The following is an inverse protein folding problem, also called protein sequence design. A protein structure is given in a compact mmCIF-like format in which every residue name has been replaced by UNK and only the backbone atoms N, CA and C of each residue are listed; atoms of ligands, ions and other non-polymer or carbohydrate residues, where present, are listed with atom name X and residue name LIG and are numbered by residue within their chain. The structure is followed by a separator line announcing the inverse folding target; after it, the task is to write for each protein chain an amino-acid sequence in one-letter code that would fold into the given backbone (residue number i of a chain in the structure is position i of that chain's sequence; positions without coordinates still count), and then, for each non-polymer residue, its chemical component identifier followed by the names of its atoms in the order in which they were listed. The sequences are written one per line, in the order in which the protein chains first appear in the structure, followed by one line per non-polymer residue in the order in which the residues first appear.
data_IF_896993187202
#
_entry.id   IF_896993187202
#
_cell.length_a   1.000
_cell.length_b   1.000
_cell.length_c   1.000
_cell.angle_alpha   90.00
_cell.angle_beta   90.00
_cell.angle_gamma   90.00
#
_symmetry.space_group_name_H-M   'P 1'
#
loop_
_entity.id
_entity.type
_entity.pdbx_description
1 polymer ?
#
# COMPACT_ATOMS: atom_id res chain seq x y z
N UNK A 1 -19.36 -14.26 11.28
CA UNK A 1 -18.33 -13.91 10.87
C UNK A 1 -18.19 -14.74 9.60
N UNK A 2 -18.35 -14.54 8.59
CA UNK A 2 -18.69 -15.78 7.34
C UNK A 2 -17.47 -15.38 6.11
N UNK A 3 -16.71 -15.76 6.79
CA UNK A 3 -15.19 -15.87 5.90
C UNK A 3 -15.03 -17.39 4.79
N UNK A 4 -16.90 -17.91 4.41
CA UNK A 4 -16.81 -19.02 3.97
C UNK A 4 -15.82 -19.11 2.59
N UNK A 5 -15.36 -18.54 2.05
CA UNK A 5 -14.49 -18.14 0.84
C UNK A 5 -12.80 -18.31 0.92
N UNK A 6 -12.48 -18.09 2.12
CA UNK A 6 -11.53 -18.07 2.19
C UNK A 6 -10.88 -20.00 2.47
N UNK A 7 -9.94 -20.58 1.68
CA UNK A 7 -9.39 -21.72 1.95
C UNK A 7 -8.34 -21.93 2.76
N UNK A 8 -7.82 -23.52 3.50
CA UNK A 8 -6.82 -23.03 4.42
C UNK A 8 -5.52 -22.54 3.26
N UNK A 9 -4.23 -22.65 4.57
CA UNK A 9 -3.21 -22.34 3.67
C UNK A 9 -2.89 -24.37 3.55
N UNK A 10 -2.34 -24.46 2.77
CA UNK A 10 -1.26 -26.17 1.59
C UNK A 10 -1.17 -26.63 3.26
N UNK A 11 -1.20 -27.79 3.43
CA UNK A 11 -0.75 -28.93 3.74
C UNK A 11 0.72 -28.89 3.56
N UNK A 12 1.40 -28.67 2.91
CA UNK A 12 3.10 -28.68 2.28
C UNK A 12 3.55 -27.88 3.14
N UNK A 13 3.14 -26.23 2.82
CA UNK A 13 3.47 -25.20 3.89
C UNK A 13 3.38 -25.21 5.62
N UNK A 14 2.42 -26.23 6.02
CA UNK A 14 2.43 -26.76 7.34
C UNK A 14 3.36 -27.42 7.62
N UNK A 15 3.13 -28.44 6.85
CA UNK A 15 4.52 -29.94 7.24
C UNK A 15 5.86 -29.00 6.96
N UNK A 16 6.02 -28.14 6.04
CA UNK A 16 7.37 -27.88 6.12
C UNK A 16 7.59 -26.90 7.09
N UNK A 17 6.57 -26.36 7.86
CA UNK A 17 6.63 -25.10 9.49
C UNK A 17 6.99 -25.81 10.20
N UNK A 18 6.26 -27.02 10.16
CA UNK A 18 6.61 -28.11 11.56
C UNK A 18 8.02 -28.58 11.68
N UNK A 19 8.43 -28.43 10.79
CA UNK A 19 10.30 -28.96 10.65
C UNK A 19 10.85 -27.80 11.07
N UNK A 20 10.58 -26.75 10.79
CA UNK A 20 11.08 -25.60 11.24
C UNK A 20 11.72 -25.34 12.74
N UNK A 21 12.95 -24.57 13.41
CA UNK A 21 12.72 -23.77 14.59
C UNK A 21 11.72 -23.46 14.86
N UNK A 22 11.30 -23.80 16.40
CA UNK A 22 10.05 -23.20 17.23
C UNK A 22 10.16 -21.69 16.76
N UNK A 23 11.24 -21.29 17.11
CA UNK A 23 11.95 -19.76 16.92
C UNK A 23 11.46 -18.92 15.92
N UNK A 24 10.92 -19.19 14.59
CA UNK A 24 10.95 -18.86 13.21
C UNK A 24 9.34 -18.14 13.29
N UNK A 25 9.26 -17.06 12.75
CA UNK A 25 8.44 -16.32 12.48
C UNK A 25 6.70 -17.17 12.29
N UNK A 26 6.70 -18.54 11.08
CA UNK A 26 5.69 -19.38 11.03
C UNK A 26 5.21 -19.87 12.15
N UNK A 27 6.12 -20.62 12.94
CA UNK A 27 5.75 -21.04 14.05
C UNK A 27 5.12 -20.20 15.50
N UNK A 28 4.40 -19.03 14.84
CA UNK A 28 4.26 -17.80 16.19
C UNK A 28 2.98 -16.99 15.74
N UNK A 29 2.62 -17.56 14.22
CA UNK A 29 1.62 -17.09 13.27
C UNK A 29 0.15 -17.73 13.76
N UNK A 30 -0.72 -16.81 13.63
CA UNK A 30 -1.99 -17.95 13.73
C UNK A 30 -2.53 -18.31 12.51
N UNK A 31 -2.37 -19.56 11.92
CA UNK A 31 -2.66 -20.19 10.91
C UNK A 31 -4.02 -20.64 10.51
N UNK A 32 -4.68 -20.41 9.49
CA UNK A 32 -5.36 -20.83 9.05
C UNK A 32 -5.51 -21.93 8.20
N UNK A 33 -5.92 -23.28 8.98
CA UNK A 33 -5.47 -24.46 8.32
C UNK A 33 -6.61 -25.30 8.21
N UNK A 34 -6.81 -26.71 7.62
CA UNK A 34 -7.56 -28.03 7.48
C UNK A 34 -8.07 -28.84 9.23
N UNK A 35 -7.12 -28.55 9.71
CA UNK A 35 -7.48 -28.95 10.51
C UNK A 35 -8.15 -28.31 11.84
N UNK A 36 -7.29 -27.10 12.22
CA UNK A 36 -7.82 -26.20 13.56
C UNK A 36 -8.75 -24.95 12.51
N UNK A 37 -9.33 -24.69 11.21
CA UNK A 37 -10.53 -24.08 10.78
C UNK A 37 -9.73 -22.51 10.79
N UNK A 38 -10.55 -21.86 10.71
CA UNK A 38 -9.91 -20.21 10.90
C UNK A 38 -9.88 -19.67 11.96
N UNK A 39 -8.35 -19.22 12.58
CA UNK A 39 -8.19 -18.87 13.86
C UNK A 39 -8.39 -17.63 14.26
N UNK A 40 -8.84 -17.50 15.56
CA UNK A 40 -9.40 -16.54 16.21
C UNK A 40 -8.45 -15.04 16.44
N UNK A 41 -9.52 -13.72 15.47
CA UNK A 41 -8.60 -12.50 15.23
C UNK A 41 -8.99 -11.79 16.34
N UNK A 42 -8.96 -12.16 17.85
CA UNK A 42 -9.23 -11.26 18.85
C UNK A 42 -7.72 -11.13 18.81
N UNK A 43 -6.99 -9.55 19.35
CA UNK A 43 -6.05 -9.20 19.50
C UNK A 43 -5.21 -9.37 18.24
N UNK A 44 -4.97 -9.62 16.52
CA UNK A 44 -4.43 -10.13 15.82
C UNK A 44 -4.65 -7.99 15.60
N UNK A 45 -3.15 -8.29 14.64
CA UNK A 45 -3.64 -6.16 13.90
C UNK A 45 -2.91 -6.63 12.89
N UNK A 46 -2.46 -7.76 12.31
CA UNK A 46 -2.09 -7.95 10.91
C UNK A 46 -3.02 -9.21 10.16
N UNK A 47 -3.60 -9.43 9.10
CA UNK A 47 -3.85 -10.61 8.50
C UNK A 47 -3.58 -10.91 7.30
N UNK A 48 -2.74 -12.02 7.01
CA UNK A 48 -2.31 -12.24 5.30
C UNK A 48 -3.27 -12.66 5.19
N UNK A 49 -4.00 -12.55 3.53
CA UNK A 49 -4.42 -13.01 2.53
C UNK A 49 -4.41 -13.26 1.18
N UNK A 50 -3.70 -14.67 0.74
CA UNK A 50 -3.47 -14.73 -0.36
C UNK A 50 -4.61 -14.33 -1.46
N UNK A 51 -4.62 -14.35 -2.66
CA UNK A 51 -5.85 -13.79 -3.54
C UNK A 51 -5.12 -14.59 -4.72
N UNK A 52 -5.71 -15.62 -5.21
CA UNK A 52 -5.20 -16.60 -6.11
C UNK A 52 -5.85 -16.13 -7.87
N UNK A 53 -6.26 -14.96 -8.31
CA UNK A 53 -6.42 -14.35 -9.32
C UNK A 53 -5.89 -13.21 -9.98
N UNK A 54 -6.11 -13.77 -11.61
CA UNK A 54 -5.10 -13.13 -12.18
C UNK A 54 -5.78 -13.25 -13.51
N UNK A 55 -7.03 -13.37 -13.86
CA UNK A 55 -8.07 -13.59 -15.41
C UNK A 55 -7.73 -12.17 -15.99
N UNK A 56 -7.20 -11.35 -15.10
CA UNK A 56 -7.29 -9.76 -16.28
C UNK A 56 -5.94 -9.17 -16.13
N UNK A 57 -4.79 -10.20 -15.34
CA UNK A 57 -3.61 -9.95 -16.36
C UNK A 57 -3.78 -9.82 -18.20
N UNK A 58 -3.41 -8.81 -18.65
CA UNK A 58 -3.22 -8.29 -20.09
C UNK A 58 -2.55 -9.90 -20.44
N UNK A 59 -1.97 -10.21 -20.01
CA UNK A 59 -0.83 -11.42 -20.28
C UNK A 59 -1.02 -12.57 -19.92
N UNK A 60 -2.74 -12.57 -19.51
CA UNK A 60 -3.09 -14.03 -18.88
C UNK A 60 -3.06 -15.38 -20.06
N UNK A 61 -2.74 -15.90 -19.85
CA UNK A 61 -2.68 -17.65 -20.95
C UNK A 61 -3.02 -19.35 -19.76
N UNK A 62 -3.82 -18.52 -18.84
CA UNK A 62 -4.23 -19.93 -17.68
C UNK A 62 -3.42 -20.32 -17.20
N UNK A 63 -2.22 -19.63 -16.76
CA UNK A 63 -1.57 -19.67 -15.75
C UNK A 63 -2.34 -19.91 -14.08
N UNK A 64 -1.69 -20.77 -13.32
CA UNK A 64 -1.78 -21.12 -11.60
C UNK A 64 -1.37 -20.64 -10.77
N UNK A 65 -2.21 -19.79 -9.95
CA UNK A 65 -1.39 -18.61 -8.73
C UNK A 65 -0.93 -19.96 -7.45
N UNK A 66 0.41 -19.75 -7.29
CA UNK A 66 0.26 -20.50 -5.65
C UNK A 66 1.55 -19.42 -4.98
N UNK A 67 0.74 -18.99 -4.19
CA UNK A 67 1.90 -18.87 -2.65
C UNK A 67 2.42 -19.45 -1.82
N UNK A 68 2.65 -20.83 -2.25
CA UNK A 68 3.38 -21.43 -1.09
C UNK A 68 5.06 -21.38 -1.14
N UNK A 69 5.67 -20.61 -1.87
CA UNK A 69 7.21 -20.45 -1.97
C UNK A 69 7.27 -19.09 -1.28
N UNK A 70 6.37 -18.66 -1.43
CA UNK A 70 6.22 -16.95 -0.71
C UNK A 70 6.03 -17.06 0.98
N UNK A 71 5.26 -17.84 1.41
CA UNK A 71 5.17 -18.11 2.59
C UNK A 71 5.77 -19.18 3.47
N UNK A 72 6.68 -20.17 2.15
CA UNK A 72 7.61 -21.34 3.10
C UNK A 72 9.21 -20.18 3.28
N UNK A 73 9.31 -19.45 2.75
CA UNK A 73 10.27 -18.54 2.51
C UNK A 73 9.74 -17.38 4.28
N UNK A 74 8.85 -16.54 4.07
CA UNK A 74 8.15 -15.83 4.97
C UNK A 74 8.43 -16.47 6.61
N UNK A 75 7.40 -17.79 6.87
CA UNK A 75 7.36 -18.53 7.77
C UNK A 75 9.03 -18.89 8.36
N UNK A 76 10.03 -19.40 7.38
CA UNK A 76 11.21 -19.71 7.66
C UNK A 76 12.20 -18.14 9.07
N UNK A 77 11.84 -17.00 8.25
CA UNK A 77 12.27 -15.99 8.61
C UNK A 77 12.15 -15.86 10.31
N UNK A 78 12.82 -15.10 11.05
CA UNK A 78 13.05 -15.16 12.75
C UNK A 78 12.03 -13.84 12.45
N UNK A 79 11.24 -13.51 13.24
CA UNK A 79 10.33 -12.51 13.45
C UNK A 79 11.00 -11.40 14.43
N UNK A 80 11.58 -9.95 14.41
CA UNK A 80 12.22 -8.92 14.81
C UNK A 80 11.21 -8.86 16.51
N UNK A 81 11.87 -8.26 17.33
CA UNK A 81 11.29 -7.84 18.43
C UNK A 81 9.90 -7.38 18.68
N UNK A 82 8.93 -8.42 18.33
CA UNK A 82 7.51 -7.54 17.75
C UNK A 82 6.69 -7.99 19.27
N UNK A 83 5.63 -7.54 18.94
CA UNK A 83 4.33 -7.43 19.79
C UNK A 83 2.94 -7.35 18.95
N UNK A 84 3.21 -7.05 17.92
CA UNK A 84 1.71 -7.65 16.98
C UNK A 84 1.72 -9.01 16.65
N UNK A 85 0.59 -8.90 17.02
CA UNK A 85 -0.29 -10.88 16.70
C UNK A 85 -0.28 -10.38 15.20
N UNK A 86 0.11 -11.45 14.35
CA UNK A 86 -0.32 -11.99 13.34
C UNK A 86 -1.00 -13.36 12.50
N UNK A 87 -1.87 -13.07 11.36
CA UNK A 87 -2.34 -14.22 11.55
C UNK A 87 -2.62 -14.55 10.07
N UNK A 88 -2.26 -15.63 9.47
CA UNK A 88 -2.56 -15.80 7.84
C UNK A 88 -3.79 -16.71 7.69
N UNK A 89 -4.87 -16.13 7.02
CA UNK A 89 -6.63 -16.49 6.69
C UNK A 89 -6.12 -17.52 5.57
N UNK A 90 -4.82 -17.79 4.82
CA UNK A 90 -5.18 -18.58 3.89
C UNK A 90 -5.33 -17.87 2.62
N UNK A 91 -6.24 -18.30 1.46
CA UNK A 91 -6.29 -17.83 0.37
C UNK A 91 -7.60 -17.68 -0.45
N UNK A 92 -8.17 -17.05 -0.94
CA UNK A 92 -9.23 -16.73 -1.81
C UNK A 92 -9.06 -17.07 -3.15
N UNK A 93 -10.07 -18.09 -3.67
CA UNK A 93 -9.58 -19.08 -4.75
C UNK A 93 -10.27 -18.49 -5.79
N UNK A 94 -9.82 -18.44 -6.97
CA UNK A 94 -10.74 -18.13 -8.41
C UNK A 94 -12.17 -18.14 -7.81
N UNK A 95 -12.98 -17.60 -7.77
CA UNK A 95 -14.42 -17.63 -8.49
C UNK A 95 -15.00 -17.75 -9.67
N UNK A 96 -16.33 -18.15 -10.07
CA UNK A 96 -16.43 -18.79 -10.83
C UNK A 96 -16.42 -17.57 -12.00
N UNK A 97 -16.91 -16.29 -11.82
CA UNK A 97 -16.60 -14.56 -12.35
C UNK A 97 -15.80 -14.26 -11.19
N UNK A 98 -14.91 -12.92 -12.19
CA UNK A 98 -13.66 -12.06 -11.60
C UNK A 98 -14.42 -11.59 -10.87
N UNK A 99 -15.79 -11.11 -10.94
CA UNK A 99 -16.65 -10.26 -9.47
C UNK A 99 -16.98 -11.11 -8.26
N UNK A 100 -16.94 -13.02 -8.74
CA UNK A 100 -16.99 -13.19 -7.57
C UNK A 100 -15.87 -13.13 -6.92
N UNK A 101 -14.70 -12.88 -6.87
CA UNK A 101 -13.47 -13.28 -6.63
C UNK A 101 -13.12 -11.32 -6.03
N UNK A 102 -13.74 -10.42 -6.83
CA UNK A 102 -13.72 -9.30 -6.12
C UNK A 102 -14.84 -8.95 -4.66
N UNK A 103 -15.97 -9.47 -4.60
CA UNK A 103 -16.71 -9.32 -3.58
C UNK A 103 -16.35 -10.46 -2.56
N UNK A 104 -15.51 -10.99 -3.10
CA UNK A 104 -15.06 -12.07 -1.71
C UNK A 104 -13.95 -11.33 -0.80
N UNK A 105 -13.04 -10.73 -1.57
CA UNK A 105 -11.96 -10.04 -1.53
C UNK A 105 -12.30 -8.54 -0.38
N UNK A 106 -13.49 -7.53 -1.18
CA UNK A 106 -13.54 -6.75 -0.77
C UNK A 106 -14.38 -7.05 0.51
N UNK A 107 -15.56 -8.20 0.84
CA UNK A 107 -16.27 -8.30 1.76
C UNK A 107 -14.92 -8.94 3.02
N UNK A 108 -13.93 -9.70 2.65
CA UNK A 108 -12.92 -9.85 3.22
C UNK A 108 -11.85 -8.30 4.27
N UNK A 109 -11.96 -7.55 3.35
CA UNK A 109 -10.95 -6.37 3.64
C UNK A 109 -11.77 -5.36 4.35
N UNK A 110 -13.05 -5.19 4.22
CA UNK A 110 -14.18 -4.61 4.72
C UNK A 110 -14.50 -4.99 6.39
N UNK A 111 -14.39 -6.64 6.34
CA UNK A 111 -14.82 -7.01 7.67
C UNK A 111 -13.10 -6.63 8.95
N UNK A 112 -12.23 -6.95 8.29
CA UNK A 112 -10.89 -6.84 8.85
C UNK A 112 -10.70 -5.45 8.88
N UNK A 113 -10.67 -3.87 8.36
CA UNK A 113 -10.78 -2.89 8.67
C UNK A 113 -11.82 -2.38 9.70
N UNK A 114 -13.06 -2.95 9.47
CA UNK A 114 -13.66 -3.02 11.00
C UNK A 114 -13.15 -3.37 12.48
N UNK A 115 -12.36 -4.32 12.33
CA UNK A 115 -11.63 -4.68 13.19
C UNK A 115 -10.38 -4.08 13.43
N UNK A 116 -9.82 -2.94 12.55
CA UNK A 116 -9.08 -2.54 13.17
C UNK A 116 -7.50 -3.59 12.98
N UNK A 117 -8.15 -4.22 12.01
CA UNK A 117 -6.70 -5.24 11.48
C UNK A 117 -6.86 -4.62 9.82
N UNK A 118 -5.11 -5.08 10.14
CA UNK A 118 -4.79 -4.62 8.42
C UNK A 118 -4.51 -5.74 7.87
N UNK A 119 -5.43 -5.64 6.51
CA UNK A 119 -5.27 -6.84 5.55
C UNK A 119 -3.93 -6.15 4.79
N UNK A 120 -2.95 -7.27 4.83
CA UNK A 120 -2.03 -7.98 4.14
C UNK A 120 -2.46 -8.97 3.33
N UNK A 121 -2.41 -8.45 1.56
CA UNK A 121 -2.71 -8.77 0.43
C UNK A 121 -1.78 -9.24 -0.71
N UNK A 122 -1.57 -10.51 -0.56
CA UNK A 122 -0.72 -10.92 -1.35
C UNK A 122 -1.52 -11.86 -3.01
N UNK A 123 -1.21 -11.39 -4.00
CA UNK A 123 -1.39 -11.84 -5.14
C UNK A 123 -2.67 -11.51 -5.98
N UNK A 124 -2.98 -12.00 -6.88
CA UNK A 124 -2.27 -12.08 -8.26
C UNK A 124 -2.36 -10.94 -9.21
N UNK A 125 -3.53 -10.29 -10.11
CA UNK A 125 -3.36 -8.93 -10.60
C UNK A 125 -3.46 -7.99 -10.08
N UNK A 126 -3.07 -6.60 -10.26
CA UNK A 126 -2.97 -5.85 -9.73
C UNK A 126 -3.92 -4.88 -9.73
N UNK A 127 -5.19 -5.33 -10.54
CA UNK A 127 -6.85 -4.63 -10.52
C UNK A 127 -7.59 -5.54 -9.34
N UNK A 128 -6.47 -6.25 -8.67
CA UNK A 128 -7.37 -6.30 -6.92
C UNK A 128 -7.26 -5.26 -6.24
N UNK A 129 -6.40 -4.24 -6.67
CA UNK A 129 -6.24 -2.73 -5.95
C UNK A 129 -7.74 -2.17 -5.95
N UNK A 130 -8.53 -1.97 -7.30
CA UNK A 130 -9.67 -1.61 -6.86
C UNK A 130 -10.70 -2.51 -5.94
N UNK A 131 -10.88 -3.83 -6.20
CA UNK A 131 -11.46 -4.51 -5.29
C UNK A 131 -11.48 -3.95 -3.80
N UNK A 132 -10.23 -3.89 -3.39
CA UNK A 132 -9.37 -3.42 -2.62
C UNK A 132 -9.88 -1.91 -1.77
N UNK A 133 -9.88 -1.08 -2.53
CA UNK A 133 -10.27 0.27 -2.74
C UNK A 133 -11.66 0.53 -2.49
N UNK A 134 -12.69 -0.57 -3.26
CA UNK A 134 -13.95 -0.66 -2.97
C UNK A 134 -14.66 -0.94 -1.60
N UNK A 135 -13.57 -1.75 -1.35
CA UNK A 135 -13.86 -2.07 0.53
C UNK A 135 -14.11 -1.07 1.34
N UNK A 136 -13.77 0.60 0.73
CA UNK A 136 -13.42 1.82 1.87
C UNK A 136 -14.83 2.36 1.72
N UNK A 137 -15.61 1.64 0.76
CA UNK A 137 -16.91 2.52 0.19
C UNK A 137 -18.10 3.04 1.23
N UNK A 138 -18.19 2.22 2.18
CA UNK A 138 -18.71 2.07 3.66
C UNK A 138 -17.84 2.49 5.12
N UNK A 139 -16.63 2.57 4.44
CA UNK A 139 -15.91 2.26 5.95
C UNK A 139 -15.19 4.15 6.28
N UNK A 140 -14.69 4.68 4.76
CA UNK A 140 -14.06 6.07 4.74
C UNK A 140 -14.22 7.18 3.58
N UNK A 141 -15.24 8.00 4.21
CA UNK A 141 -15.97 9.12 3.27
C UNK A 141 -14.67 9.07 1.89
N UNK A 142 -13.41 9.33 1.93
CA UNK A 142 -12.26 9.95 1.24
C UNK A 142 -10.91 8.38 1.65
N UNK A 143 -10.42 8.96 0.61
CA UNK A 143 -9.28 7.30 0.68
C UNK A 143 -8.24 7.78 -0.58
N UNK A 144 -7.16 7.91 0.42
CA UNK A 144 -5.65 7.84 -0.60
C UNK A 144 -4.68 6.74 -0.64
N UNK A 145 -4.80 6.79 -2.20
CA UNK A 145 -4.06 5.22 -2.63
C UNK A 145 -2.27 5.82 -3.00
N UNK A 146 -1.75 5.11 -2.88
CA UNK A 146 -0.19 4.74 -3.13
C UNK A 146 0.14 3.76 -3.94
N UNK A 147 0.37 4.34 -5.09
CA UNK A 147 0.66 2.62 -5.64
C UNK A 147 2.17 2.82 -6.15
N UNK A 148 2.80 1.85 -5.53
CA UNK A 148 4.55 1.77 -5.87
C UNK A 148 5.12 0.29 -7.35
N UNK A 149 5.11 1.53 -8.33
CA UNK A 149 4.97 0.88 -9.76
C UNK A 149 5.97 1.68 -10.61
N UNK A 150 6.63 0.85 -11.91
CA UNK A 150 6.86 1.34 -12.81
C UNK A 150 5.63 2.60 -14.16
N UNK A 151 4.30 1.99 -13.88
CA UNK A 151 3.44 2.53 -14.56
C UNK A 151 2.09 3.50 -13.75
N UNK A 152 1.21 3.98 -14.72
CA UNK A 152 0.51 4.62 -14.06
C UNK A 152 -0.65 3.52 -13.96
N UNK A 153 -1.36 3.03 -14.75
CA UNK A 153 -2.25 2.43 -15.31
C UNK A 153 -3.45 2.70 -14.93
N UNK A 154 -3.42 3.50 -16.01
CA UNK A 154 -4.48 4.24 -16.48
C UNK A 154 -5.44 3.67 -17.13
N UNK A 155 -4.90 3.48 -18.41
CA UNK A 155 -5.51 2.34 -19.17
C UNK A 155 -7.13 3.33 -19.94
N UNK A 156 -7.43 2.62 -20.62
CA UNK A 156 -9.06 2.92 -20.98
C UNK A 156 -9.82 2.29 -20.57
N UNK A 157 -10.30 3.35 -19.99
CA UNK A 157 -11.83 3.38 -18.89
C UNK A 157 -12.80 3.22 -19.84
N UNK A 158 -13.01 2.98 -20.32
CA UNK A 158 -14.54 2.63 -21.52
C UNK A 158 -13.99 0.59 -21.78
N UNK A 159 -12.90 0.45 -21.31
CA UNK A 159 -12.92 -1.28 -21.71
C UNK A 159 -13.23 -1.47 -20.14
N UNK A 160 -13.32 -2.86 -20.52
CA UNK A 160 -13.18 -3.73 -19.11
C UNK A 160 -11.68 -3.58 -18.51
N UNK A 161 -11.89 -3.71 -17.03
CA UNK A 161 -10.93 -3.39 -16.07
C UNK A 161 -9.69 -4.85 -16.45
N UNK A 162 -8.42 -4.41 -16.56
CA UNK A 162 -7.26 -4.75 -16.11
C UNK A 162 -6.48 -4.47 -15.53
N UNK A 163 -5.21 -5.29 -15.05
CA UNK A 163 -4.11 -5.25 -14.08
C UNK A 163 -3.57 -3.89 -14.64
N UNK A 164 -3.26 -3.10 -15.84
CA UNK A 164 -2.80 -1.74 -16.38
C UNK A 164 -3.82 -1.00 -16.61
N UNK A 165 -5.31 -0.94 -16.41
CA UNK A 165 -6.35 0.18 -16.33
C UNK A 165 -6.93 0.21 -15.26
N UNK A 166 -6.44 -0.14 -13.98
CA UNK A 166 -7.57 -0.25 -13.01
C UNK A 166 -7.93 0.92 -12.19
N UNK A 167 -6.95 1.93 -12.55
CA UNK A 167 -6.72 3.50 -12.28
C UNK A 167 -7.83 4.26 -12.69
N UNK A 168 -8.26 3.76 -14.11
CA UNK A 168 -9.03 4.79 -14.71
C UNK A 168 -10.62 4.38 -14.19
N UNK A 169 -10.65 3.14 -13.66
CA UNK A 169 -12.06 2.77 -13.00
C UNK A 169 -11.82 3.20 -11.91
N UNK A 170 -10.81 3.45 -10.97
CA UNK A 170 -10.91 3.87 -9.87
C UNK A 170 -11.67 5.46 -9.57
N UNK A 171 -11.02 6.36 -10.89
CA UNK A 171 -11.39 7.69 -11.12
C UNK A 171 -12.56 7.78 -11.85
N UNK A 172 -13.36 7.00 -12.38
CA UNK A 172 -14.78 6.96 -12.99
C UNK A 172 -15.80 6.44 -13.02
N UNK A 173 -16.13 5.51 -11.92
CA UNK A 173 -17.19 4.67 -11.31
C UNK A 173 -17.43 5.15 -10.14
N UNK A 174 -18.49 5.30 -9.41
CA UNK A 174 -18.61 5.37 -8.26
C UNK A 174 -19.07 4.71 -7.22
N UNK A 175 -19.24 4.42 -5.95
CA UNK A 175 -18.85 6.11 -5.37
C UNK A 175 -17.98 6.76 -5.71
N UNK A 176 -17.21 8.21 -5.58
CA UNK A 176 -16.16 8.72 -5.93
C UNK A 176 -15.66 9.45 -4.53
N UNK A 177 -14.43 8.30 -4.20
CA UNK A 177 -13.79 8.83 -2.48
C UNK A 177 -12.46 8.37 -2.54
N UNK A 178 -12.01 8.65 -4.09
CA UNK A 178 -11.08 8.32 -3.91
C UNK A 178 -10.14 10.22 -4.01
N UNK A 179 -9.57 10.22 -2.81
CA UNK A 179 -9.01 12.05 -2.58
C UNK A 179 -7.79 12.20 -3.10
N UNK A 180 -6.60 11.71 -3.50
CA UNK A 180 -5.17 11.43 -3.30
C UNK A 180 -4.70 10.11 -3.93
N UNK A 181 -4.47 10.03 -5.59
CA UNK A 181 -3.27 9.28 -5.01
C UNK A 181 -1.90 9.35 -5.54
N UNK A 182 -0.91 8.49 -5.11
CA UNK A 182 0.02 8.71 -5.74
C UNK A 182 1.05 7.76 -6.17
N UNK A 183 1.57 8.13 -7.18
CA UNK A 183 2.52 6.65 -7.91
C UNK A 183 4.42 7.06 -7.50
N UNK A 184 4.74 5.61 -7.14
CA UNK A 184 5.96 6.16 -6.19
C UNK A 184 6.66 4.90 -7.57
N UNK A 185 7.87 5.93 -7.92
CA UNK A 185 8.76 4.74 -8.64
C UNK A 185 8.56 4.33 -10.48
N UNK A 186 7.65 5.14 -10.80
CA UNK A 186 7.03 5.54 -12.17
C UNK A 186 8.33 5.85 -13.30
N UNK A 187 8.09 5.08 -14.70
CA UNK A 187 9.33 5.58 -15.64
C UNK A 187 8.88 5.94 -16.44
N UNK A 188 9.57 6.99 -16.98
CA UNK A 188 8.46 7.87 -18.06
C UNK A 188 8.58 7.03 -19.66
N UNK A 189 9.42 6.46 -19.67
CA UNK A 189 9.68 5.34 -21.23
C UNK A 189 8.30 4.45 -21.00
N UNK A 190 7.77 4.01 -19.58
CA UNK A 190 6.49 3.33 -19.84
C UNK A 190 5.00 4.00 -19.46
N UNK A 191 5.27 5.34 -19.43
CA UNK A 191 4.28 5.91 -19.23
C UNK A 191 3.73 6.54 -20.78
N UNK A 192 2.39 7.12 -21.53
CA UNK A 192 2.55 8.14 -22.11
C UNK A 192 2.46 9.85 -21.49
N UNK A 193 3.20 10.49 -22.88
CA UNK A 193 2.71 11.96 -22.03
C UNK A 193 1.35 12.44 -21.64
N UNK A 194 0.37 12.01 -22.65
CA UNK A 194 -1.47 12.20 -22.21
C UNK A 194 -1.38 11.66 -20.84
N UNK A 195 -1.00 10.45 -20.21
CA UNK A 195 -1.02 9.86 -19.11
C UNK A 195 -0.37 10.53 -18.17
N UNK A 196 0.74 11.20 -18.13
CA UNK A 196 1.43 12.07 -17.59
C UNK A 196 1.06 13.60 -17.22
N UNK A 197 0.48 14.22 -18.16
CA UNK A 197 -0.32 15.24 -17.96
C UNK A 197 -1.83 15.12 -17.40
N UNK A 198 -2.20 13.82 -17.60
CA UNK A 198 -3.67 13.51 -16.61
C UNK A 198 -3.62 13.88 -15.34
N UNK A 199 -2.02 12.74 -14.88
CA UNK A 199 -1.85 12.83 -13.54
C UNK A 199 -1.78 14.05 -12.89
N UNK A 200 -0.88 15.07 -13.30
CA UNK A 200 -0.97 16.82 -12.98
C UNK A 200 -2.00 17.45 -13.09
N UNK A 201 -3.38 17.27 -14.47
CA UNK A 201 -4.27 17.75 -14.22
C UNK A 201 -5.43 17.43 -13.28
N UNK A 202 -5.05 15.74 -12.74
CA UNK A 202 -6.39 15.71 -11.66
C UNK A 202 -5.57 15.83 -10.24
N UNK A 203 -3.91 16.72 -10.12
CA UNK A 203 -2.91 17.41 -9.22
C UNK A 203 -2.80 15.98 -8.12
N UNK A 204 -2.48 14.54 -9.00
CA UNK A 204 -2.15 13.45 -8.25
C UNK A 204 -0.65 14.11 -8.24
N UNK A 205 -0.13 12.85 -7.29
CA UNK A 205 1.21 13.02 -7.08
C UNK A 205 1.86 11.89 -7.89
N UNK A 206 3.02 11.94 -8.30
CA UNK A 206 3.79 11.16 -9.10
C UNK A 206 5.77 11.24 -8.84
N UNK A 207 6.28 10.36 -8.17
CA UNK A 207 7.57 10.75 -8.50
C UNK A 207 8.34 9.38 -9.36
N UNK A 208 9.11 10.18 -9.64
CA UNK A 208 9.76 9.24 -10.79
C UNK A 208 10.83 7.85 -10.05
N UNK A 209 11.14 7.21 -10.30
CA UNK A 209 12.52 6.17 -10.21
C UNK A 209 13.37 6.85 -9.25
N UNK A 210 13.90 7.62 -9.96
CA UNK A 210 15.31 8.39 -9.85
C UNK A 210 14.91 9.54 -8.57
N UNK A 211 14.02 9.86 -8.69
CA UNK A 211 13.88 10.92 -7.56
C UNK A 211 13.83 10.28 -5.92
N UNK A 212 13.34 9.29 -6.22
CA UNK A 212 13.21 7.98 -5.04
C UNK A 212 14.39 7.35 -4.64
N UNK A 213 15.32 6.80 -5.82
CA UNK A 213 16.13 6.11 -5.03
C UNK A 213 17.58 7.29 -4.86
N UNK A 214 17.38 8.63 -5.28
CA UNK A 214 18.01 9.48 -5.04
C UNK A 214 18.05 9.78 -3.35
N UNK A 215 16.62 9.91 -2.93
CA UNK A 215 16.65 10.11 -1.47
C UNK A 215 14.84 9.26 -1.32
N UNK A 216 15.23 8.06 -0.84
CA UNK A 216 14.36 7.33 -0.32
C UNK A 216 13.50 7.92 0.82
N UNK A 217 13.66 8.79 1.58
CA UNK A 217 13.16 9.61 2.26
C UNK A 217 11.94 9.89 1.66
N UNK A 218 11.38 10.57 0.94
CA UNK A 218 10.58 11.01 -0.49
C UNK A 218 9.73 10.18 0.50
N UNK A 219 9.34 8.70 0.71
CA UNK A 219 8.79 7.64 0.62
C UNK A 219 7.60 8.36 1.87
N UNK A 220 8.16 8.56 3.18
CA UNK A 220 7.85 8.45 4.21
C UNK A 220 6.44 9.57 4.59
N UNK A 221 6.56 10.70 3.92
CA UNK A 221 5.51 11.76 3.89
C UNK A 221 4.29 11.28 3.14
N UNK A 222 4.87 10.31 1.98
CA UNK A 222 3.80 9.81 0.93
C UNK A 222 2.64 8.95 1.69
N UNK A 223 3.62 7.50 2.05
CA UNK A 223 3.25 6.93 2.88
C UNK A 223 2.39 7.04 4.21
N UNK A 224 2.65 8.37 4.69
CA UNK A 224 2.01 8.34 6.03
C UNK A 224 0.97 9.28 5.82
N UNK A 225 0.47 10.01 4.51
CA UNK A 225 -1.10 9.90 3.96
C UNK A 225 -1.68 8.87 3.83
N UNK A 226 -1.21 7.84 3.12
CA UNK A 226 -1.75 6.54 2.56
C UNK A 226 -2.91 6.03 3.13
N UNK A 227 -4.40 5.72 2.95
CA UNK A 227 -4.94 4.12 3.31
C UNK A 227 -4.20 3.05 3.09
N UNK A 228 -4.45 3.07 1.91
CA UNK A 228 -3.99 1.53 0.86
C UNK A 228 -2.80 2.13 0.55
N UNK A 229 -2.00 1.01 0.29
CA UNK A 229 -1.06 0.73 -0.46
C UNK A 229 -0.78 -0.63 -1.29
N UNK A 230 -0.80 -0.26 -2.80
CA UNK A 230 -0.54 -1.35 -3.58
C UNK A 230 1.19 -1.61 -3.99
N UNK A 231 1.76 -2.41 -4.13
CA UNK A 231 2.45 -2.70 -4.78
C UNK A 231 2.92 -3.36 -5.96
N UNK A 232 3.07 -3.30 -6.96
CA UNK A 232 3.30 -3.87 -8.41
C UNK A 232 4.89 -4.59 -8.14
N UNK A 233 5.35 -5.65 -8.49
CA UNK A 233 6.59 -6.32 -8.53
C UNK A 233 7.60 -6.06 -9.79
N UNK A 234 6.65 -5.46 -10.72
CA UNK A 234 7.23 -5.10 -11.89
C UNK A 234 8.53 -3.83 -11.86
N UNK A 235 8.11 -3.24 -10.66
CA UNK A 235 8.79 -1.86 -10.20
C UNK A 235 9.99 -2.71 -9.72
N UNK A 236 10.54 -3.62 -9.47
CA UNK A 236 11.56 -3.73 -8.71
C UNK A 236 12.55 -4.40 -9.88
N UNK A 237 13.63 -4.03 -9.89
CA UNK A 237 15.28 -4.42 -11.01
C UNK A 237 14.71 -5.88 -10.94
N UNK A 238 15.15 -5.84 -12.51
CA UNK A 238 14.88 -7.92 -12.57
C UNK A 238 16.68 -8.41 -11.94
N UNK A 239 17.44 -7.72 -11.36
CA UNK A 239 18.49 -8.57 -10.82
C UNK A 239 18.27 -9.22 -9.35
N UNK A 240 17.27 -8.33 -9.04
CA UNK A 240 16.52 -8.84 -7.47
C UNK A 240 15.68 -9.98 -7.79
N UNK A 241 15.08 -10.34 -8.56
CA UNK A 241 13.85 -11.18 -8.72
C UNK A 241 14.61 -12.37 -9.56
N UNK A 242 13.54 -13.63 -9.86
CA UNK A 242 14.34 -14.96 -10.15
C UNK A 242 13.09 -14.49 -11.51
N UNK A 243 13.52 -15.53 -12.59
CA UNK A 243 13.64 -15.23 -14.01
C UNK A 243 12.26 -15.36 -14.48
N UNK A 244 11.12 -15.35 -14.03
CA UNK A 244 9.70 -15.30 -14.20
C UNK A 244 9.38 -14.17 -14.02
N UNK A 245 9.94 -13.87 -12.99
CA UNK A 245 9.58 -12.12 -12.16
C UNK A 245 10.00 -11.14 -12.83
N UNK A 246 11.15 -11.44 -13.97
CA UNK A 246 11.86 -10.27 -14.66
C UNK A 246 11.31 -9.53 -15.41
N UNK A 247 11.14 -7.75 -15.46
CA UNK A 247 10.26 -7.11 -16.06
C UNK A 247 11.32 -6.18 -16.96
N UNK A 248 12.06 -5.30 -16.62
CA UNK A 248 12.96 -4.31 -16.55
C UNK A 248 13.89 -4.35 -15.69
N UNK A 249 14.98 -4.11 -16.65
CA UNK A 249 16.72 -3.82 -15.78
C UNK A 249 16.64 -2.94 -14.77
N UNK A 250 16.05 -2.06 -14.83
CA UNK A 250 15.91 -0.68 -14.16
C UNK A 250 14.87 -0.70 -13.01
N UNK A 251 14.72 -0.27 -11.59
CA UNK A 251 13.51 -0.50 -10.58
C UNK A 251 14.16 -0.27 -9.72
N UNK A 252 13.58 -0.34 -8.28
CA UNK A 252 13.94 -0.46 -7.30
C UNK A 252 14.80 -1.84 -6.62
N UNK A 253 15.80 -1.56 -5.98
CA UNK A 253 16.50 -2.67 -5.99
C UNK A 253 15.69 -3.66 -4.24
N UNK A 254 16.59 -4.56 -3.96
CA UNK A 254 15.95 -5.22 -2.86
C UNK A 254 15.94 -4.48 -1.42
N UNK A 255 17.07 -3.42 -1.12
CA UNK A 255 17.20 -2.55 0.07
C UNK A 255 15.91 -1.14 0.02
N UNK A 256 15.89 -0.66 -1.37
CA UNK A 256 14.67 0.54 -1.20
C UNK A 256 13.33 -0.20 -1.18
N UNK A 257 13.09 -1.02 -1.81
CA UNK A 257 11.65 -1.98 -1.91
C UNK A 257 11.32 -2.13 -0.39
N UNK A 258 12.42 -2.61 0.32
CA UNK A 258 12.38 -3.07 1.91
C UNK A 258 11.89 -1.89 2.96
N UNK A 259 12.81 -0.71 2.37
CA UNK A 259 12.51 0.63 3.09
C UNK A 259 10.95 1.10 2.62
N UNK A 260 10.38 1.53 1.29
CA UNK A 260 9.44 1.25 1.00
C UNK A 260 8.10 0.88 1.61
N UNK A 261 8.50 -0.71 1.61
CA UNK A 261 7.29 -0.94 2.53
C UNK A 261 7.38 -0.51 4.04
N UNK A 262 8.79 -0.79 4.64
CA UNK A 262 8.82 -0.07 6.09
C UNK A 262 8.18 0.99 6.36
N UNK A 263 8.15 2.07 5.53
CA UNK A 263 7.55 3.12 5.86
C UNK A 263 6.10 3.41 5.48
N UNK A 264 5.26 2.40 4.66
CA UNK A 264 3.85 1.71 4.74
C UNK A 264 3.34 1.57 5.97
N UNK A 265 4.46 0.76 6.84
CA UNK A 265 4.12 0.21 7.76
C UNK A 265 3.77 0.41 9.53
N UNK A 266 5.12 1.87 8.67
CA UNK A 266 5.33 3.17 10.01
C UNK A 266 4.36 3.92 10.36
N UNK A 267 3.44 4.32 8.85
CA UNK A 267 2.47 5.26 8.81
C UNK A 267 1.36 4.69 9.61
N UNK A 268 0.68 5.76 10.47
CA UNK A 268 -0.42 5.25 11.67
C UNK A 268 -1.54 5.24 10.40
N UNK A 269 -1.70 6.05 9.38
CA UNK A 269 -2.63 5.89 8.39
C UNK A 269 -3.18 4.67 7.36
N UNK A 270 -1.98 3.59 6.91
CA UNK A 270 -1.79 2.57 6.01
C UNK A 270 -2.67 2.03 6.86
N UNK A 271 -3.97 1.40 6.57
CA UNK A 271 -4.91 0.38 6.71
C UNK A 271 -5.00 -0.95 6.11
N UNK A 272 -4.39 -0.94 4.88
CA UNK A 272 -4.31 -1.36 3.68
C UNK A 272 -2.73 -1.94 2.79
N UNK A 273 -2.30 -2.98 3.06
CA UNK A 273 -0.93 -3.58 1.77
C UNK A 273 -1.27 -4.39 1.06
N UNK A 274 -1.06 -4.38 -0.15
CA UNK A 274 -1.21 -4.70 -1.09
C UNK A 274 -0.08 -5.39 -1.88
N UNK A 275 0.46 -6.71 -2.33
CA UNK A 275 1.84 -6.98 -3.18
C UNK A 275 1.26 -7.82 -4.55
N UNK A 276 1.39 -7.37 -5.45
CA UNK A 276 0.93 -8.16 -6.83
C UNK A 276 1.94 -8.61 -7.87
N UNK A 277 1.25 -9.06 -9.11
CA UNK A 277 2.27 -9.09 -10.21
C UNK A 277 3.00 -10.09 -9.69
N UNK A 278 2.93 -11.27 -8.53
CA UNK A 278 3.34 -12.21 -8.70
C UNK A 278 3.57 -13.63 -9.56
N UNK A 279 4.46 -13.35 -9.84
CA UNK A 279 4.67 -14.90 -11.23
C UNK A 279 5.36 -16.26 -10.73
N UNK A 280 4.46 -17.08 -9.89
CA UNK A 280 5.25 -18.14 -9.30
C UNK A 280 5.91 -19.01 -10.98
N UNK A 281 7.19 -19.72 -10.05
CA UNK A 281 7.91 -20.86 -10.59
C UNK A 281 8.45 -21.77 -9.46
N UNK A 282 9.14 -22.35 -10.27
CA UNK A 282 9.61 -23.92 -10.03
C UNK A 282 11.47 -22.68 -8.97
N UNK A 283 11.92 -22.31 -9.65
CA UNK A 283 13.26 -21.76 -9.62
C UNK A 283 12.52 -20.67 -8.89
N UNK A 284 12.17 -20.04 -7.78
CA UNK A 284 11.45 -18.84 -7.41
C UNK A 284 12.04 -17.67 -6.30
N UNK A 285 12.96 -18.80 -5.55
CA UNK A 285 13.49 -18.50 -4.31
C UNK A 285 14.23 -17.10 -4.12
N UNK A 286 14.47 -15.96 -5.00
CA UNK A 286 14.98 -14.85 -5.01
C UNK A 286 13.53 -14.03 -4.57
N UNK A 287 12.75 -14.19 -5.80
CA UNK A 287 11.26 -13.48 -5.63
C UNK A 287 10.51 -13.63 -4.42
N UNK A 288 10.40 -15.33 -4.31
CA UNK A 288 9.64 -15.48 -3.02
C UNK A 288 10.19 -15.03 -1.32
N UNK A 289 11.97 -14.92 -1.38
CA UNK A 289 12.54 -14.56 -0.43
C UNK A 289 12.25 -13.07 0.05
N UNK A 290 12.47 -12.20 -1.58
CA UNK A 290 12.31 -10.19 -1.55
C UNK A 290 11.23 -10.58 -1.05
N UNK A 291 9.45 -10.64 -1.30
CA UNK A 291 8.47 -11.34 -0.93
C UNK A 291 8.18 -11.05 0.67
N UNK A 292 8.66 -11.81 0.93
CA UNK A 292 9.13 -12.38 2.22
C UNK A 292 9.70 -11.21 3.02
N UNK A 293 10.41 -10.44 2.58
CA UNK A 293 11.44 -9.55 3.38
C UNK A 293 10.56 -8.26 2.93
N UNK A 294 9.90 -8.13 2.41
CA UNK A 294 9.02 -7.11 1.93
C UNK A 294 7.54 -7.24 2.99
N UNK A 295 7.40 -8.40 2.90
CA UNK A 295 6.51 -8.51 4.21
C UNK A 295 6.79 -8.38 5.75
N UNK A 296 8.02 -8.83 6.00
CA UNK A 296 8.74 -8.73 7.36
C UNK A 296 8.88 -7.15 7.73
N UNK A 297 9.27 -6.54 6.63
CA UNK A 297 9.59 -5.06 7.26
C UNK A 297 8.46 -4.26 7.16
N UNK A 298 7.36 -4.72 6.68
CA UNK A 298 6.23 -4.07 6.50
C UNK A 298 5.90 -3.90 7.91
N UNK A 299 5.46 -5.79 8.49
CA UNK A 299 5.39 -5.73 9.87
C UNK A 299 6.09 -5.08 10.95
N UNK A 300 7.26 -5.11 10.56
CA UNK A 300 8.35 -4.30 11.45
C UNK A 300 8.35 -2.82 11.63
N UNK A 301 7.74 -2.37 10.43
CA UNK A 301 7.27 -0.79 10.22
C UNK A 301 6.18 -1.17 11.09
N UNK A 302 5.17 -1.75 11.27
CA UNK A 302 3.75 -1.58 12.60
C UNK A 302 3.89 -1.69 13.72
N UNK A 303 5.05 -2.56 13.92
CA UNK A 303 5.42 -2.44 15.67
C UNK A 303 6.53 -1.11 15.78
N UNK A 304 6.24 -0.27 14.94
CA UNK A 304 7.00 1.38 15.01
C UNK A 304 6.64 2.15 15.27
N UNK A 305 5.03 1.97 15.01
CA UNK A 305 3.70 2.69 14.69
C UNK A 305 4.33 3.74 16.34
N UNK A 306 3.88 5.00 15.96
CA UNK A 306 4.10 6.24 17.42
C UNK A 306 2.62 7.17 16.73
N UNK A 307 1.70 7.15 17.62
CA UNK A 307 0.81 8.21 17.52
C UNK A 307 1.56 9.68 17.90
N UNK A 308 1.42 10.33 16.87
CA UNK A 308 2.07 11.50 16.94
C UNK A 308 1.71 12.79 16.00
N UNK A 309 0.26 12.58 15.21
CA UNK A 309 -0.44 13.55 14.60
C UNK A 309 -1.50 14.12 15.41
N UNK A 310 -1.63 14.00 16.70
CA UNK A 310 -2.76 14.74 17.20
C UNK A 310 -1.79 16.61 17.90
N UNK A 311 -2.41 17.73 17.50
CA UNK A 311 -1.78 18.47 18.06
C UNK A 311 -2.55 19.14 18.79
N UNK A 312 -4.15 18.92 19.89
CA UNK A 312 -4.58 19.56 20.59
C UNK A 312 -4.00 20.01 21.72
N UNK A 313 -2.80 19.60 22.21
CA UNK A 313 -2.11 19.25 23.53
C UNK A 313 -1.02 20.35 23.26
N UNK A 314 -0.57 21.78 23.41
CA UNK A 314 0.17 22.67 23.00
C UNK A 314 1.46 21.95 23.28
N UNK A 315 2.13 20.87 24.35
CA UNK A 315 3.18 20.68 24.37
C UNK A 315 3.93 19.50 23.51
N UNK A 316 3.44 19.05 22.59
CA UNK A 316 3.17 17.84 21.66
C UNK A 316 3.97 18.42 20.64
N UNK A 317 3.92 19.73 20.42
CA UNK A 317 4.77 19.93 18.91
C UNK A 317 5.29 21.44 18.80
N UNK A 318 5.89 21.90 17.74
CA UNK A 318 6.78 22.99 18.03
C UNK A 318 5.89 23.73 16.50
N UNK A 319 5.10 25.03 16.26
CA UNK A 319 4.52 25.58 15.34
C UNK A 319 5.82 26.48 14.36
N UNK A 320 5.47 26.41 13.66
CA UNK A 320 6.02 27.37 12.16
C UNK A 320 5.14 28.33 11.33
N UNK A 321 5.35 29.61 11.26
CA UNK A 321 4.44 30.16 10.53
C UNK A 321 5.45 31.28 9.20
N UNK A 322 5.50 30.74 8.10
CA UNK A 322 5.81 31.31 7.00
C UNK A 322 5.02 31.83 6.48
N UNK A 323 5.34 33.24 5.79
CA UNK A 323 5.02 33.60 4.51
C UNK A 323 5.41 33.41 3.56
N UNK A 324 4.55 33.08 2.50
CA UNK A 324 5.74 33.07 0.74
C UNK A 324 4.52 33.96 0.07
N UNK A 325 5.68 34.53 -0.64
CA UNK A 325 3.89 35.77 -1.73
C UNK A 325 3.23 35.96 -0.73
N UNK A 326 1.94 35.77 -1.15
CA UNK A 326 0.28 36.16 -0.39
C UNK A 326 -0.08 35.28 0.49
N UNK A 327 0.94 33.88 0.54
CA UNK A 327 -0.02 32.96 1.32
C UNK A 327 0.96 32.41 2.90
N UNK A 328 0.38 32.38 3.75
CA UNK A 328 0.71 32.25 5.02
C UNK A 328 0.37 30.24 5.30
N UNK A 329 1.30 30.10 5.01
CA UNK A 329 1.90 28.59 5.47
C UNK A 329 2.24 28.35 6.65
N UNK A 330 1.97 27.41 7.59
CA UNK A 330 1.50 27.08 8.69
C UNK A 330 2.13 25.64 8.83
N UNK A 331 3.33 25.50 9.48
CA UNK A 331 4.09 24.37 10.10
C UNK A 331 3.72 23.71 11.18
N UNK A 332 3.77 22.46 11.41
CA UNK A 332 3.80 21.61 12.23
C UNK A 332 5.07 20.74 12.52
N UNK A 333 5.80 20.44 13.99
CA UNK A 333 6.95 19.55 14.04
C UNK A 333 6.73 18.79 15.33
N UNK A 334 6.37 17.51 15.42
CA UNK A 334 5.92 16.57 16.64
C UNK A 334 7.19 16.04 17.13
N UNK A 335 6.95 16.82 18.44
CA UNK A 335 8.37 16.64 19.41
C UNK A 335 8.66 15.70 19.87
N UNK A 336 7.67 14.38 19.91
CA UNK A 336 8.07 12.90 19.41
C UNK A 336 8.84 12.29 18.72
N UNK A 337 8.39 12.62 17.79
CA UNK A 337 8.99 11.87 16.17
C UNK A 337 10.06 12.50 15.33
N UNK A 338 10.23 14.05 15.88
CA UNK A 338 10.10 14.91 14.64
C UNK A 338 9.82 15.22 13.37
N UNK A 339 8.86 14.25 13.18
CA UNK A 339 8.23 14.55 11.98
C UNK A 339 7.26 15.83 11.41
N UNK A 340 7.09 16.20 10.44
CA UNK A 340 6.26 17.91 10.29
C UNK A 340 4.97 17.20 9.51
N UNK A 341 4.54 18.19 8.99
CA UNK A 341 3.05 18.87 8.82
C UNK A 341 3.02 19.60 8.00
N UNK A 342 2.62 20.33 7.36
CA UNK A 342 1.85 21.21 6.92
C UNK A 342 0.24 21.44 6.75
N UNK A 343 -0.23 22.52 7.51
CA UNK A 343 -1.99 22.61 7.36
C UNK A 343 -2.28 23.36 5.70
N UNK A 344 -3.37 22.74 5.48
CA UNK A 344 -3.88 22.98 4.70
C UNK A 344 -5.44 23.65 4.77
N UNK A 345 -5.10 25.04 4.10
CA UNK A 345 -6.78 26.15 4.68
C UNK A 345 -7.61 25.54 4.48
N UNK A 346 -8.76 25.56 5.43
CA UNK A 346 -9.94 24.76 5.44
C UNK A 346 -10.91 25.95 4.26
N UNK A 347 -11.51 25.83 3.70
CA UNK A 347 -12.47 26.69 2.31
C UNK A 347 -13.78 25.95 2.75
N UNK A 348 -14.43 26.46 3.73
CA UNK A 348 -15.62 26.70 4.16
C UNK A 348 -16.86 26.01 3.42
N UNK A 349 -16.99 26.80 2.01
CA UNK A 349 -17.88 27.19 1.03
C UNK A 349 -17.80 26.24 -0.17
N UNK A 350 -16.56 25.13 -0.09
CA UNK A 350 -16.56 24.34 -1.44
C UNK A 350 -16.62 23.22 -1.71
N UNK A 351 -16.53 22.15 -0.53
CA UNK A 351 -16.79 21.06 -0.28
C UNK A 351 -17.18 20.35 1.57
N UNK A 352 -18.34 19.62 1.26
CA UNK A 352 -19.12 19.38 2.56
C UNK A 352 -18.24 17.99 2.91
N UNK A 353 -17.39 17.63 2.33
CA UNK A 353 -16.83 16.43 2.80
C UNK A 353 -15.67 16.46 3.51
N UNK A 354 -14.89 17.69 3.78
CA UNK A 354 -14.13 17.91 4.85
C UNK A 354 -14.68 18.73 5.94
N UNK A 355 -14.32 18.05 7.15
CA UNK A 355 -14.57 18.68 8.47
C UNK A 355 -13.77 19.86 9.27
N UNK A 356 -12.56 19.62 8.98
CA UNK A 356 -11.69 20.22 9.70
C UNK A 356 -10.33 20.55 9.17
N UNK A 357 -9.24 21.54 9.60
CA UNK A 357 -8.01 21.69 9.04
C UNK A 357 -7.69 20.65 9.05
N UNK A 358 -7.16 20.27 7.57
CA UNK A 358 -6.26 18.94 7.18
C UNK A 358 -4.83 19.13 7.35
N UNK A 359 -3.89 18.30 8.42
CA UNK A 359 -2.42 18.28 8.46
C UNK A 359 -1.96 17.03 7.11
N UNK A 360 -1.17 18.51 6.27
CA UNK A 360 -0.35 17.16 5.07
C UNK A 360 0.76 16.82 5.99
N UNK A 361 1.28 15.37 5.54
CA UNK A 361 2.90 14.79 6.03
C UNK A 361 3.72 15.94 4.91
N UNK A 362 5.15 16.36 5.70
CA UNK A 362 5.30 16.92 4.54
C UNK A 362 7.44 16.79 5.86
N UNK A 363 7.89 17.46 5.36
CA UNK A 363 9.57 16.92 5.32
C UNK A 363 10.01 18.41 6.12
N UNK A 364 11.17 18.24 6.49
CA UNK A 364 11.90 19.66 7.03
C UNK A 364 12.52 20.10 5.80
N UNK A 365 12.40 19.58 4.91
CA UNK A 365 13.00 20.74 3.84
C UNK A 365 12.11 20.81 2.69
N UNK A 366 10.84 20.90 2.83
CA UNK A 366 9.52 21.79 2.67
C UNK A 366 9.14 22.87 3.21
N UNK A 367 9.57 22.86 4.76
CA UNK A 367 9.97 23.85 5.47
C UNK A 367 10.97 25.30 5.18
N UNK A 368 12.54 24.45 5.02
CA UNK A 368 13.25 24.99 4.45
C UNK A 368 13.22 25.59 2.94
N UNK A 369 12.56 25.41 2.47
CA UNK A 369 11.81 25.78 0.93
C UNK A 369 10.98 26.89 0.89
N UNK A 370 10.14 26.93 1.81
CA UNK A 370 8.79 27.78 2.06
C UNK A 370 9.88 29.15 2.64
N UNK A 371 10.79 28.65 3.64
CA UNK A 371 11.75 30.03 4.16
C UNK A 371 12.21 30.53 2.58
N UNK A 372 12.60 29.99 2.17
CA UNK A 372 13.53 30.12 0.79
C UNK A 372 12.25 31.01 -0.13
N UNK A 373 11.23 31.20 -0.02
CA UNK A 373 10.59 31.89 -1.16
C UNK A 373 9.54 30.67 -1.97
N UNK A 374 9.63 29.52 -1.47
CA UNK A 374 9.19 28.24 -2.55
C UNK A 374 8.06 27.71 -1.65
N UNK A 375 6.83 27.34 -2.36
CA UNK A 375 5.24 26.83 -1.94
C UNK A 375 5.66 25.26 -2.27
N UNK A 376 5.97 24.40 -1.32
CA UNK A 376 5.65 22.95 -1.99
C UNK A 376 4.85 22.22 -2.87
N UNK A 377 5.42 21.59 -3.63
CA UNK A 377 3.95 21.21 -4.45
C UNK A 377 3.31 20.80 -3.89
N UNK A 378 3.55 19.65 -3.20
CA UNK A 378 2.66 19.01 -2.68
C UNK A 378 1.22 20.06 -1.68
N UNK A 379 2.17 20.36 -0.69
CA UNK A 379 1.28 21.61 -0.23
C UNK A 379 -0.11 22.03 -1.55
N UNK A 380 0.56 22.67 -2.43
CA UNK A 380 -0.13 23.02 -3.60
C UNK A 380 -1.16 22.18 -4.36
N UNK A 381 -0.75 21.34 -4.64
CA UNK A 381 -1.32 20.00 -4.83
C UNK A 381 -3.00 19.79 -4.48
N UNK A 382 -2.31 19.67 -2.99
CA UNK A 382 -3.49 19.03 -1.88
C UNK A 382 -4.37 20.62 -2.00
N UNK A 383 -4.01 21.83 -1.71
CA UNK A 383 -4.57 22.98 -2.02
C UNK A 383 -5.48 23.33 -2.94
N UNK A 384 -5.02 22.90 -4.11
CA UNK A 384 -5.70 22.91 -5.52
C UNK A 384 -7.04 22.20 -5.51
N UNK A 385 -7.00 20.50 -5.03
CA UNK A 385 -7.93 19.60 -4.58
C UNK A 385 -9.22 20.26 -3.75
N UNK A 386 -8.62 21.06 -2.87
CA UNK A 386 -9.70 21.43 -1.99
C UNK A 386 -10.34 22.57 -2.78
N UNK A 387 -10.08 23.57 -3.52
CA UNK A 387 -10.64 24.61 -4.19
C UNK A 387 -11.52 24.22 -5.23
N UNK A 388 -11.29 23.30 -5.66
CA UNK A 388 -12.30 22.15 -6.86
C UNK A 388 -13.22 21.28 -6.67
#
# INVERSE_FOLDING_TARGET
MNFNFLSPVQDLVLAHNELLSTQVFGRKLKIHSKQNGIPDLDDVKIAIIGVLENRNDVNYIGEELSLSEIRKSLYALFPGNWHTSVADLGDIQKGESIEDTYFALHTTIAILIEKNIIPLIIGGSQDLTYANYRAYDDLYPMVNIVNVDCNFDLGDSAKPIKNNSFLGKIILEQPFNLFNYSTLGYQTYFNSQEEIDLMDKLYFEAYRLGQITNNIALVEPVMRDANIVSLDLKSIRSAEVSTKQKYSPNGFDGKEICAISRYAGISNKVSSFGIYEYKPSKDDDATAMLVAQIVWYFIEGVNCRVKDDNFEADNSYQKFIVLVEDEELTFYKSNKTGRWWIEIPFLPNVNNKLKRHTLLPCMHDDYNAACSGKIPERWYKAYKKNCI
#
